data_IF_050316109252
#
_entry.id   IF_050316109252
#
_cell.length_a   1.000
_cell.length_b   1.000
_cell.length_c   1.000
_cell.angle_alpha   90.00
_cell.angle_beta   90.00
_cell.angle_gamma   90.00
#
_symmetry.space_group_name_H-M   'P 1'
#
loop_
_entity.id
_entity.type
_entity.pdbx_description
1 polymer ?
#
# COMPACT_ATOMS: atom_id res chain seq x y z
N UNK A 1 28.14 -2.49 -45.23
CA UNK A 1 29.09 -2.79 -44.10
C UNK A 1 30.08 -1.38 -43.60
N UNK A 2 29.75 -1.05 -42.73
CA UNK A 2 30.69 -0.86 -41.36
C UNK A 2 32.37 -1.11 -41.94
N UNK A 3 32.99 0.18 -41.82
CA UNK A 3 33.38 0.26 -40.46
C UNK A 3 33.59 1.87 -40.37
N UNK A 4 32.84 3.05 -39.53
CA UNK A 4 33.07 4.26 -39.39
C UNK A 4 34.33 4.76 -38.56
N UNK A 5 35.31 4.73 -38.68
CA UNK A 5 35.54 6.22 -37.30
C UNK A 5 36.10 5.49 -36.09
N UNK A 6 37.12 4.61 -35.55
CA UNK A 6 37.60 4.45 -34.42
C UNK A 6 39.51 4.03 -34.90
N UNK A 7 39.40 5.56 -34.85
CA UNK A 7 40.99 5.88 -33.96
C UNK A 7 40.76 7.19 -33.32
N UNK A 8 40.69 7.33 -32.34
CA UNK A 8 41.40 7.84 -31.33
C UNK A 8 40.50 7.97 -29.89
N UNK A 9 41.02 7.27 -29.13
CA UNK A 9 40.66 7.14 -27.92
C UNK A 9 42.06 6.82 -26.88
N UNK A 10 42.61 8.28 -25.78
CA UNK A 10 44.07 8.07 -25.75
C UNK A 10 43.21 7.62 -24.02
N UNK A 11 43.16 6.09 -23.85
CA UNK A 11 43.05 5.67 -22.55
C UNK A 11 43.62 4.49 -22.49
N UNK A 12 44.71 4.74 -21.97
CA UNK A 12 46.07 3.82 -21.75
C UNK A 12 45.25 2.52 -20.70
N UNK A 13 44.96 1.40 -20.51
CA UNK A 13 44.67 0.91 -19.68
C UNK A 13 45.08 0.52 -18.38
N UNK A 14 45.23 0.86 -17.16
CA UNK A 14 46.16 0.53 -16.13
C UNK A 14 45.15 -0.51 -15.50
N UNK A 15 46.10 -1.55 -15.48
CA UNK A 15 44.96 -2.94 -14.80
C UNK A 15 44.53 -2.67 -13.46
N UNK A 16 44.56 -1.25 -12.81
CA UNK A 16 43.93 -1.07 -11.27
C UNK A 16 42.70 -0.04 -11.50
N UNK A 17 42.23 0.31 -12.56
CA UNK A 17 41.03 0.97 -12.58
C UNK A 17 40.18 -0.02 -13.24
N UNK A 18 40.49 -1.15 -14.13
CA UNK A 18 39.13 -2.30 -13.97
C UNK A 18 39.01 -3.33 -12.77
N UNK A 19 40.46 -3.19 -11.65
CA UNK A 19 39.96 -3.85 -10.16
C UNK A 19 38.75 -2.86 -9.55
N UNK A 20 38.99 -1.92 -9.66
CA UNK A 20 37.79 -1.16 -8.79
C UNK A 20 36.57 -0.55 -9.11
N UNK A 21 36.50 -0.67 -11.03
CA UNK A 21 34.77 -0.97 -11.62
C UNK A 21 34.27 -2.37 -11.56
N UNK A 22 34.99 -3.13 -11.14
CA UNK A 22 34.10 -4.64 -11.01
C UNK A 22 33.50 -4.80 -9.39
N UNK A 23 34.46 -4.26 -8.53
CA UNK A 23 34.21 -4.31 -7.03
C UNK A 23 32.57 -3.12 -6.67
N UNK A 24 32.61 -2.06 -7.62
CA UNK A 24 31.23 -1.61 -7.18
C UNK A 24 29.57 -2.18 -7.86
N UNK A 25 29.88 -3.23 -8.71
CA UNK A 25 28.52 -3.65 -9.43
C UNK A 25 28.02 -4.88 -9.00
N UNK A 26 28.70 -5.82 -8.09
CA UNK A 26 28.64 -6.72 -6.75
C UNK A 26 27.68 -6.38 -5.60
N UNK A 27 27.99 -5.09 -5.47
CA UNK A 27 27.10 -4.35 -4.13
C UNK A 27 25.90 -3.66 -4.13
N UNK A 28 25.26 -4.06 -5.32
CA UNK A 28 23.77 -3.32 -4.88
C UNK A 28 23.40 -4.50 -3.86
N UNK A 29 23.12 -3.78 -2.63
CA UNK A 29 22.61 -5.02 -1.62
C UNK A 29 20.82 -5.37 -1.71
N UNK A 30 21.15 -6.57 -2.14
CA UNK A 30 19.84 -7.63 -2.12
C UNK A 30 19.18 -7.19 -0.56
N UNK A 31 18.65 -5.65 -0.36
CA UNK A 31 18.33 -5.77 0.66
C UNK A 31 16.79 -4.87 0.61
N UNK A 32 16.84 -4.33 -0.62
CA UNK A 32 15.15 -3.65 -1.65
C UNK A 32 14.53 -5.10 -1.52
N UNK A 33 14.60 -5.90 -1.86
CA UNK A 33 13.83 -7.05 -2.27
C UNK A 33 12.95 -8.17 -0.92
N UNK A 34 14.23 -8.00 -0.09
CA UNK A 34 13.29 -8.63 1.73
C UNK A 34 12.98 -7.85 2.31
N UNK A 35 12.67 -6.43 2.30
CA UNK A 35 11.76 -6.02 2.98
C UNK A 35 10.53 -5.40 2.50
N UNK A 36 10.11 -5.82 0.79
CA UNK A 36 8.83 -5.89 0.55
C UNK A 36 8.00 -7.26 0.46
N UNK A 37 8.97 -8.42 0.44
CA UNK A 37 8.52 -9.94 0.44
C UNK A 37 8.23 -10.15 2.15
N UNK A 38 8.95 -9.17 2.85
CA UNK A 38 8.67 -10.10 4.58
C UNK A 38 7.28 -8.73 4.89
N UNK A 39 7.22 -7.89 4.15
CA UNK A 39 5.72 -6.83 4.19
C UNK A 39 4.42 -7.92 3.52
N UNK A 40 4.56 -8.92 2.46
CA UNK A 40 3.78 -9.26 1.63
C UNK A 40 3.26 -10.48 2.69
N UNK A 41 4.33 -11.14 3.55
CA UNK A 41 4.10 -12.25 4.31
C UNK A 41 3.82 -11.82 6.07
N UNK A 42 2.37 -12.14 5.94
CA UNK A 42 1.51 -11.16 7.18
C UNK A 42 1.44 -9.95 7.18
N UNK A 43 0.70 -9.64 5.93
CA UNK A 43 -0.72 -8.52 5.82
C UNK A 43 -1.99 -9.40 6.25
N UNK A 44 -1.87 -8.99 7.34
CA UNK A 44 -3.20 -9.65 8.03
C UNK A 44 -4.34 -8.80 7.28
N UNK A 45 -4.98 -9.11 6.78
CA UNK A 45 -6.34 -8.25 6.24
C UNK A 45 -7.53 -8.48 7.12
N UNK A 46 -7.38 -7.38 7.74
CA UNK A 46 -8.09 -6.96 8.99
C UNK A 46 -9.70 -7.45 8.49
N UNK A 47 -10.51 -8.10 9.67
CA UNK A 47 -11.69 -8.78 9.61
C UNK A 47 -12.99 -7.03 9.29
N UNK A 48 -12.35 -6.13 9.67
CA UNK A 48 -13.61 -4.89 9.48
C UNK A 48 -12.35 -3.69 9.31
N UNK A 49 -12.55 -3.00 7.93
CA UNK A 49 -11.48 -2.08 7.67
C UNK A 49 -12.39 -1.04 6.67
N UNK A 50 -12.39 0.35 6.98
CA UNK A 50 -13.64 1.26 6.02
C UNK A 50 -12.29 2.13 5.89
N UNK A 51 -11.43 2.34 4.48
CA UNK A 51 -10.68 3.07 4.09
C UNK A 51 -11.32 4.25 3.45
N UNK A 52 -13.15 4.09 2.79
CA UNK A 52 -13.73 5.17 2.42
C UNK A 52 -13.39 5.28 1.01
N UNK A 53 -12.63 4.41 0.39
CA UNK A 53 -12.52 4.23 -0.79
C UNK A 53 -13.66 4.10 -1.72
N UNK A 54 -14.25 3.17 -1.58
CA UNK A 54 -15.36 2.04 -2.11
C UNK A 54 -16.64 2.94 -1.04
N UNK A 55 -17.50 3.07 -1.92
CA UNK A 55 -18.94 3.54 -1.81
C UNK A 55 -20.09 3.05 -2.52
N UNK A 56 -21.28 2.70 -1.30
CA UNK A 56 -22.93 3.08 -1.79
C UNK A 56 -23.70 4.21 -1.79
N UNK A 57 -23.51 5.30 -2.49
CA UNK A 57 -24.90 6.09 -1.50
C UNK A 57 -23.94 6.39 -0.21
N UNK A 58 -25.07 5.96 0.87
CA UNK A 58 -24.74 6.29 2.05
C UNK A 58 -24.19 5.20 2.68
N UNK A 59 -23.53 4.17 2.15
CA UNK A 59 -22.82 3.00 2.47
C UNK A 59 -20.96 3.26 2.32
N UNK A 60 -20.59 3.26 3.68
CA UNK A 60 -19.07 2.75 3.42
C UNK A 60 -18.86 1.06 3.22
N UNK A 61 -18.22 0.87 2.27
CA UNK A 61 -17.60 -0.60 1.87
C UNK A 61 -16.71 -1.09 2.88
N UNK A 62 -16.97 -2.37 3.57
CA UNK A 62 -15.81 -3.01 4.05
C UNK A 62 -14.82 -3.49 2.99
N UNK A 63 -13.78 -3.17 3.09
CA UNK A 63 -12.37 -3.53 2.10
C UNK A 63 -11.82 -4.52 3.44
N UNK A 64 -11.85 -5.10 4.72
CA UNK A 64 -11.75 -5.93 5.44
C UNK A 64 -12.42 -7.53 5.03
N UNK A 65 -11.97 -8.55 5.41
CA UNK A 65 -12.01 -9.90 5.02
C UNK A 65 -13.58 -9.83 5.52
N UNK A 66 -14.13 -9.72 6.80
CA UNK A 66 -15.61 -9.93 6.36
C UNK A 66 -16.26 -9.73 5.50
N UNK A 67 -16.11 -9.43 4.56
CA UNK A 67 -16.99 -9.02 3.31
C UNK A 67 -18.15 -7.96 3.41
N UNK A 68 -18.97 -7.76 2.53
CA UNK A 68 -20.28 -6.66 2.59
C UNK A 68 -21.28 -6.80 3.27
N UNK A 69 -21.25 -7.73 3.72
CA UNK A 69 -22.30 -8.03 5.33
C UNK A 69 -22.04 -7.22 6.03
N UNK A 70 -20.77 -6.24 6.45
CA UNK A 70 -20.82 -5.88 7.41
C UNK A 70 -19.73 -4.27 7.00
N UNK A 71 -20.65 -4.11 5.52
CA UNK A 71 -20.50 -2.41 4.98
C UNK A 71 -21.55 -1.44 6.76
N UNK A 72 -21.06 -0.19 6.15
CA UNK A 72 -21.32 0.58 7.58
C UNK A 72 -22.67 1.57 7.05
N UNK A 73 -23.67 2.00 7.78
CA UNK A 73 -24.49 2.86 6.98
C UNK A 73 -24.28 3.96 7.39
N UNK A 74 -24.77 5.33 7.03
CA UNK A 74 -24.82 6.28 8.06
C UNK A 74 -26.26 6.54 8.27
N UNK A 75 -25.76 6.80 9.54
CA UNK A 75 -27.13 7.85 10.58
C UNK A 75 -27.28 8.44 10.95
N UNK A 76 -28.36 9.42 10.80
CA UNK A 76 -28.30 11.12 11.79
C UNK A 76 -27.73 12.69 11.07
N UNK A 77 -27.71 11.58 9.86
CA UNK A 77 -27.40 13.11 9.03
C UNK A 77 -26.92 12.65 7.60
N UNK A 78 -26.20 13.40 6.68
CA UNK A 78 -25.84 12.76 5.60
C UNK A 78 -24.17 12.65 5.48
N UNK A 79 -23.55 11.68 4.37
CA UNK A 79 -22.09 11.92 3.70
C UNK A 79 -22.12 12.28 2.59
N UNK A 80 -20.69 12.95 2.54
CA UNK A 80 -20.08 13.20 1.39
C UNK A 80 -18.81 12.86 1.14
N UNK A 81 -19.00 12.41 0.17
CA UNK A 81 -17.14 11.29 -0.41
C UNK A 81 -16.62 12.63 -1.23
N UNK A 82 -15.35 12.28 -0.88
CA UNK A 82 -14.41 13.32 -1.41
C UNK A 82 -12.71 12.64 -0.89
N UNK A 83 -11.80 13.14 -1.36
CA UNK A 83 -9.85 12.91 -1.39
C UNK A 83 -9.67 13.23 0.34
N UNK A 84 -9.74 12.17 0.63
CA UNK A 84 -8.79 11.78 1.78
C UNK A 84 -7.50 11.46 2.18
N UNK A 85 -6.90 11.24 3.16
CA UNK A 85 -5.45 10.97 3.61
C UNK A 85 -5.16 9.83 2.77
N UNK A 86 -5.83 9.00 2.38
CA UNK A 86 -5.54 7.47 1.82
C UNK A 86 -6.40 7.41 0.65
N UNK A 87 -6.50 8.47 0.12
CA UNK A 87 -7.21 8.10 -1.31
C UNK A 87 -8.56 8.84 -1.12
N UNK A 88 -9.66 8.25 -0.64
CA UNK A 88 -10.96 8.60 -0.19
C UNK A 88 -11.35 9.28 1.76
N UNK A 89 -11.98 9.77 1.84
CA UNK A 89 -12.79 10.32 2.85
C UNK A 89 -14.12 10.47 3.14
N UNK A 90 -14.55 10.15 3.89
CA UNK A 90 -15.86 10.34 4.33
C UNK A 90 -16.36 11.69 5.16
N UNK A 91 -16.90 12.49 4.33
CA UNK A 91 -17.45 13.60 5.29
C UNK A 91 -18.59 13.55 5.72
N UNK A 92 -18.69 13.64 7.08
CA UNK A 92 -20.26 13.78 8.03
C UNK A 92 -20.96 14.79 8.04
N UNK A 93 -21.99 15.28 7.88
CA UNK A 93 -22.82 16.24 8.68
C UNK A 93 -23.97 16.15 9.75
N UNK A 94 -24.03 17.39 10.64
CA UNK A 94 -24.55 17.23 11.47
C UNK A 94 -24.09 15.77 12.37
N UNK A 95 -24.97 15.29 13.31
CA UNK A 95 -24.92 14.14 14.09
C UNK A 95 -24.31 12.77 13.55
N UNK A 96 -24.33 12.94 11.70
CA UNK A 96 -24.33 11.44 10.91
C UNK A 96 -22.81 10.67 11.78
N UNK A 97 -23.40 9.74 11.95
CA UNK A 97 -22.23 8.36 12.13
C UNK A 97 -22.44 7.24 11.35
N UNK A 98 -21.23 6.48 11.04
CA UNK A 98 -21.74 5.05 10.68
C UNK A 98 -21.87 4.19 11.49
N UNK A 99 -23.09 3.57 11.59
CA UNK A 99 -23.94 2.21 12.33
C UNK A 99 -22.56 0.60 11.73
N UNK A 100 -22.11 0.67 12.62
CA UNK A 100 -21.78 -1.01 12.06
C UNK A 100 -22.83 -2.39 12.52
N UNK A 101 -22.80 -3.17 11.42
CA UNK A 101 -24.04 -4.33 11.68
C UNK A 101 -23.22 -5.03 12.78
N UNK A 102 -24.69 -5.52 13.30
CA UNK A 102 -24.82 -6.06 14.45
C UNK A 102 -23.61 -7.32 14.57
N UNK A 103 -23.35 -7.99 15.58
CA UNK A 103 -22.71 -9.06 15.83
C UNK A 103 -21.00 -8.90 15.25
N UNK A 104 -20.54 -7.61 14.64
CA UNK A 104 -19.46 -7.23 14.71
C UNK A 104 -18.52 -7.34 15.41
N UNK A 105 -18.46 -7.12 16.30
CA UNK A 105 -17.79 -7.46 18.17
C UNK A 105 -17.58 -8.68 18.30
N UNK A 106 -18.55 -10.10 17.77
CA UNK A 106 -18.33 -11.18 18.61
C UNK A 106 -16.91 -11.60 17.71
N UNK A 107 -16.49 -11.09 16.34
CA UNK A 107 -15.48 -11.56 15.44
C UNK A 107 -14.23 -10.84 15.91
N UNK A 108 -14.15 -10.08 17.09
CA UNK A 108 -13.04 -9.13 17.56
C UNK A 108 -12.92 -10.43 19.07
N UNK A 109 -11.27 -10.83 18.91
CA UNK A 109 -11.04 -11.74 19.91
C UNK A 109 -10.91 -10.84 21.43
N UNK A 110 -11.52 -11.56 22.16
CA UNK A 110 -11.66 -11.54 23.61
C UNK A 110 -10.34 -11.39 23.99
N UNK A 111 -9.21 -10.60 24.00
CA UNK A 111 -8.16 -10.19 24.47
C UNK A 111 -8.50 -9.46 25.47
N UNK A 112 -9.09 -10.31 26.82
CA UNK A 112 -9.17 -9.47 27.93
C UNK A 112 -7.86 -8.85 28.13
N UNK A 113 -7.29 -7.56 28.79
CA UNK A 113 -6.12 -7.16 29.66
C UNK A 113 -5.95 -8.16 30.76
#
# INVERSE_FOLDING_TARGET
MFINSLRKSPFSCSPGLILLGAFTLLSVPVYGQQIQQVERQMQQVPFLQFNFDEQGGETARNSGSGGSKYDARINGGTVEWGPGLQQGAARLSNKGHFKLPDGVLAHVPATLP
#
